data_IF_970823420911
#
_entry.id   IF_970823420911
#
_cell.length_a   1.000
_cell.length_b   1.000
_cell.length_c   1.000
_cell.angle_alpha   90.00
_cell.angle_beta   90.00
_cell.angle_gamma   90.00
#
_symmetry.space_group_name_H-M   'P 1'
#
loop_
_entity.id
_entity.type
_entity.pdbx_description
1 polymer ?
#
# COMPACT_ATOMS: atom_id res chain seq x y z
N UNK A 1 -11.13 -24.51 0.31
CA UNK A 1 -10.24 -23.83 0.50
C UNK A 1 -9.11 -24.34 1.29
N UNK A 2 -9.00 -24.82 2.15
CA UNK A 2 -8.25 -25.55 2.99
C UNK A 2 -7.17 -26.54 2.45
N UNK A 3 -8.40 -27.69 1.72
CA UNK A 3 -7.62 -28.79 0.76
C UNK A 3 -6.81 -28.37 -0.41
N UNK A 4 -7.24 -27.40 -0.97
CA UNK A 4 -6.90 -26.49 -2.07
C UNK A 4 -5.23 -25.97 -1.68
N UNK A 5 -5.34 -24.93 -0.43
CA UNK A 5 -4.13 -24.77 0.11
C UNK A 5 -3.07 -26.08 0.11
N UNK A 6 -3.63 -26.97 1.06
CA UNK A 6 -2.62 -28.18 1.21
C UNK A 6 -1.78 -28.63 0.68
N UNK A 7 -2.75 -28.89 -0.91
CA UNK A 7 -2.35 -29.93 -1.93
C UNK A 7 -1.59 -28.89 -2.88
N UNK A 8 -1.33 -27.50 -2.57
CA UNK A 8 -0.66 -26.12 -3.22
C UNK A 8 0.95 -25.76 -2.65
N UNK A 9 2.04 -26.15 -3.06
CA UNK A 9 3.18 -25.83 -2.89
C UNK A 9 3.93 -24.40 -3.06
N UNK A 10 3.04 -23.34 -3.35
CA UNK A 10 3.37 -21.91 -3.44
C UNK A 10 3.19 -21.46 -2.02
N UNK A 11 4.22 -20.82 -2.23
CA UNK A 11 4.32 -20.04 -0.71
C UNK A 11 3.39 -19.37 0.06
N UNK A 12 2.70 -18.60 -1.18
CA UNK A 12 1.16 -17.75 -0.47
C UNK A 12 0.32 -18.60 -0.29
N UNK A 13 0.07 -20.12 -1.14
CA UNK A 13 -1.10 -21.43 -0.09
C UNK A 13 -0.28 -21.98 0.84
N UNK A 14 0.92 -22.22 1.27
CA UNK A 14 1.21 -22.42 2.72
C UNK A 14 0.98 -20.95 3.46
N UNK A 15 1.33 -20.21 3.26
CA UNK A 15 0.71 -18.93 4.22
C UNK A 15 -0.60 -18.72 4.43
N UNK A 16 -1.78 -19.09 4.11
CA UNK A 16 -2.69 -19.54 3.98
C UNK A 16 -3.33 -19.80 4.63
N UNK A 17 -2.84 -21.74 4.60
CA UNK A 17 -2.67 -22.54 5.00
C UNK A 17 -2.65 -22.72 6.59
N UNK A 18 -0.96 -21.76 6.87
CA UNK A 18 -1.09 -21.60 8.26
C UNK A 18 -1.96 -20.26 9.01
N UNK A 19 -2.89 -19.32 7.92
CA UNK A 19 -3.37 -18.22 8.98
C UNK A 19 -4.85 -19.38 8.99
N UNK A 20 -5.34 -20.34 8.68
CA UNK A 20 -6.20 -20.46 8.91
C UNK A 20 -6.61 -21.40 9.87
N UNK A 21 -5.33 -22.15 9.92
CA UNK A 21 -5.08 -22.78 11.11
C UNK A 21 -4.97 -21.22 12.70
N UNK A 22 -5.40 -20.50 12.76
CA UNK A 22 -5.43 -19.43 13.92
C UNK A 22 -6.81 -19.10 14.24
N UNK A 23 -7.03 -18.57 15.73
CA UNK A 23 -8.48 -18.58 15.83
C UNK A 23 -9.30 -17.20 15.05
N UNK A 24 -10.30 -17.32 14.49
CA UNK A 24 -10.76 -16.11 13.49
C UNK A 24 -9.84 -15.79 12.57
N UNK A 25 -8.85 -17.55 11.90
CA UNK A 25 -8.03 -17.37 10.88
C UNK A 25 -8.69 -16.92 9.48
N UNK A 26 -9.53 -17.36 9.21
CA UNK A 26 -10.53 -17.18 7.79
C UNK A 26 -11.23 -15.50 7.89
N UNK A 27 -11.42 -14.61 9.27
CA UNK A 27 -11.97 -13.33 9.59
C UNK A 27 -10.42 -12.88 8.98
N UNK A 28 -9.04 -13.20 9.28
CA UNK A 28 -7.94 -12.50 8.99
C UNK A 28 -7.80 -12.30 7.48
N UNK A 29 -8.17 -13.14 6.60
CA UNK A 29 -8.08 -13.48 5.44
C UNK A 29 -8.66 -12.11 4.81
N UNK A 30 -9.68 -12.15 5.05
CA UNK A 30 -10.96 -11.09 4.23
C UNK A 30 -10.55 -9.77 4.84
N UNK A 31 -9.87 -9.86 6.10
CA UNK A 31 -9.35 -8.28 6.61
C UNK A 31 -7.74 -7.69 5.60
N UNK A 32 -7.03 -8.83 5.18
CA UNK A 32 -5.69 -8.45 4.41
C UNK A 32 -5.82 -9.27 2.91
N UNK A 33 -6.57 -8.27 2.15
CA UNK A 33 -6.07 -8.44 0.74
C UNK A 33 -5.70 -9.44 0.30
N UNK A 34 -6.31 -11.02 0.50
CA UNK A 34 -5.37 -11.94 0.19
C UNK A 34 -5.74 -12.67 -1.44
N UNK A 35 -4.63 -12.04 -2.18
CA UNK A 35 -4.92 -12.35 -3.68
C UNK A 35 -5.79 -12.13 -4.31
N UNK A 36 -6.98 -11.48 -3.59
CA UNK A 36 -8.14 -10.73 -4.76
C UNK A 36 -7.43 -9.23 -4.98
N UNK A 37 -6.90 -9.23 -6.27
CA UNK A 37 -6.74 -8.24 -6.71
C UNK A 37 -7.49 -6.89 -6.90
N UNK A 38 -7.60 -6.25 -6.02
CA UNK A 38 -8.08 -5.34 -5.28
C UNK A 38 -6.81 -3.80 -5.88
N UNK A 39 -6.82 -4.03 -6.70
CA UNK A 39 -5.49 -3.13 -7.27
C UNK A 39 -6.06 -1.61 -6.84
N UNK A 40 -5.60 -1.30 -6.08
CA UNK A 40 -5.48 0.13 -5.97
C UNK A 40 -4.93 0.37 -4.30
N UNK A 41 -4.28 1.43 -4.23
CA UNK A 41 -3.95 2.07 -3.02
C UNK A 41 -5.09 2.63 -2.64
N UNK A 42 -5.63 2.20 -1.53
CA UNK A 42 -6.28 2.93 -0.66
C UNK A 42 -6.48 4.80 -0.56
N UNK A 43 -7.13 5.12 -1.35
CA UNK A 43 -7.10 6.58 -2.01
C UNK A 43 -7.55 7.63 -0.46
N UNK A 44 -7.95 7.63 0.62
CA UNK A 44 -8.43 8.01 1.13
C UNK A 44 -8.70 7.09 2.74
N UNK A 45 -8.77 7.67 4.06
CA UNK A 45 -8.59 7.07 4.87
C UNK A 45 -9.85 6.67 5.60
N UNK A 46 -10.55 5.59 5.98
CA UNK A 46 -11.48 5.36 6.51
C UNK A 46 -11.57 4.09 7.58
N UNK A 47 -12.48 4.53 8.89
CA UNK A 47 -12.07 3.80 9.94
C UNK A 47 -13.61 2.95 9.72
N UNK A 48 -13.81 1.45 10.08
CA UNK A 48 -14.74 0.59 10.14
C UNK A 48 -14.91 -0.57 10.40
N UNK A 49 -16.11 -1.04 10.86
CA UNK A 49 -16.01 -2.47 11.57
C UNK A 49 -16.72 -3.43 10.54
N UNK A 50 -16.64 -5.10 10.67
CA UNK A 50 -17.36 -6.17 9.99
C UNK A 50 -18.58 -6.02 10.90
N UNK A 51 -19.55 -5.50 10.09
CA UNK A 51 -21.37 -5.39 10.93
C UNK A 51 -21.88 -6.72 10.56
N UNK A 52 -21.85 -7.39 9.49
CA UNK A 52 -22.24 -8.74 8.99
C UNK A 52 -20.87 -9.58 8.43
N UNK A 53 -21.28 -10.64 8.52
CA UNK A 53 -20.02 -11.93 7.95
C UNK A 53 -21.48 -12.93 7.74
N UNK A 54 -21.87 -13.56 6.42
CA UNK A 54 -22.04 -14.60 6.24
C UNK A 54 -21.51 -16.01 4.95
N UNK A 55 -21.68 -16.32 4.33
CA UNK A 55 -21.48 -17.09 3.17
C UNK A 55 -21.20 -16.07 2.08
N UNK A 56 -21.92 -15.64 1.76
CA UNK A 56 -22.10 -14.87 0.68
C UNK A 56 -21.33 -13.38 0.45
N UNK A 57 -21.48 -13.01 1.70
CA UNK A 57 -21.52 -11.63 1.89
C UNK A 57 -20.89 -11.49 3.04
N UNK A 58 -20.23 -10.15 2.75
CA UNK A 58 -19.87 -8.84 4.11
C UNK A 58 -19.86 -7.69 4.21
N UNK A 59 -20.56 -7.53 5.31
CA UNK A 59 -21.10 -6.30 5.41
C UNK A 59 -20.73 -5.19 5.85
N UNK A 60 -19.73 -3.88 5.92
CA UNK A 60 -19.45 -3.37 6.88
C UNK A 60 -19.47 -2.06 7.01
N UNK A 61 -19.58 -1.48 8.06
CA UNK A 61 -20.06 -0.23 8.64
C UNK A 61 -18.90 1.17 8.94
N UNK A 62 -19.11 2.10 8.87
CA UNK A 62 -17.92 3.43 9.04
C UNK A 62 -18.63 3.45 10.27
N UNK A 63 -17.26 4.04 10.80
CA UNK A 63 -16.84 4.46 12.57
C UNK A 63 -16.57 6.16 12.35
N UNK A 64 -17.14 6.94 13.14
CA UNK A 64 -16.78 8.27 13.02
C UNK A 64 -15.65 8.19 14.05
N UNK A 65 -14.23 8.47 13.80
CA UNK A 65 -13.13 8.26 14.23
C UNK A 65 -11.90 9.93 13.88
N UNK A 66 -11.24 10.22 15.07
CA UNK A 66 -9.99 11.18 15.06
C UNK A 66 -8.85 10.14 14.91
N UNK A 67 -7.69 10.92 14.28
CA UNK A 67 -6.42 10.65 14.42
C UNK A 67 -6.09 10.12 15.77
N UNK A 68 -6.17 11.51 16.42
CA UNK A 68 -6.05 11.48 17.96
C UNK A 68 -6.66 10.03 18.52
N UNK A 69 -7.75 9.79 18.45
CA UNK A 69 -8.54 8.71 18.85
C UNK A 69 -7.93 7.39 18.46
N UNK A 70 -7.50 7.17 17.07
CA UNK A 70 -6.96 6.33 16.72
C UNK A 70 -5.31 5.64 17.15
N UNK A 71 -4.99 6.64 17.49
CA UNK A 71 -3.36 6.84 17.61
C UNK A 71 -3.30 6.57 18.93
N UNK A 72 -4.08 6.73 20.35
CA UNK A 72 -3.98 7.24 21.34
C UNK A 72 -4.01 5.34 22.19
N UNK A 73 -4.39 4.23 21.72
CA UNK A 73 -3.87 3.32 22.17
C UNK A 73 -2.98 2.34 21.50
N UNK A 74 -2.30 3.17 20.35
CA UNK A 74 -1.07 2.73 20.12
C UNK A 74 0.25 3.31 20.11
N UNK A 75 0.14 4.69 21.19
CA UNK A 75 0.99 4.93 21.62
C UNK A 75 1.29 4.61 23.35
N UNK A 76 0.32 4.09 23.52
CA UNK A 76 -0.20 3.46 24.83
C UNK A 76 0.78 2.41 24.75
N UNK A 77 0.47 1.19 23.96
CA UNK A 77 1.26 0.06 23.60
C UNK A 77 2.64 0.20 23.33
N UNK A 78 2.96 1.37 22.56
CA UNK A 78 4.36 1.52 22.54
C UNK A 78 4.93 2.10 23.87
N UNK A 79 4.11 2.83 24.49
CA UNK A 79 4.98 3.75 25.70
C UNK A 79 4.96 2.33 26.87
N UNK A 80 4.66 1.70 26.78
CA UNK A 80 4.81 0.40 27.48
C UNK A 80 6.03 -0.48 27.03
N UNK A 81 5.99 -0.99 25.51
CA UNK A 81 6.97 -1.57 24.83
C UNK A 81 8.71 -0.83 25.35
N UNK A 82 8.50 0.16 25.35
CA UNK A 82 9.60 1.28 25.36
C UNK A 82 10.35 1.37 26.86
N UNK A 83 9.59 1.41 27.52
CA UNK A 83 9.73 0.78 28.98
C UNK A 83 10.94 -0.62 29.16
N UNK A 84 9.95 -1.36 28.88
CA UNK A 84 10.73 -2.75 28.64
C UNK A 84 11.96 -2.68 27.93
N UNK A 85 11.78 -2.03 26.52
CA UNK A 85 13.16 -1.91 26.01
C UNK A 85 14.39 -1.66 26.40
N UNK A 86 14.14 -0.74 27.03
CA UNK A 86 15.35 0.48 28.01
C UNK A 86 15.71 -0.20 28.84
N UNK A 87 14.77 -1.06 29.48
CA UNK A 87 15.76 -2.13 30.55
C UNK A 87 16.20 -3.14 30.31
N UNK A 88 15.58 -3.81 28.81
CA UNK A 88 17.12 -5.25 28.33
C UNK A 88 17.80 -4.57 27.41
N UNK A 89 17.86 -3.36 26.88
CA UNK A 89 19.53 -2.28 26.50
C UNK A 89 20.14 -2.51 26.82
N UNK A 90 20.25 -2.54 28.50
CA UNK A 90 21.28 -2.59 29.31
C UNK A 90 21.85 -3.86 29.72
N UNK A 91 20.92 -5.01 29.15
CA UNK A 91 21.48 -6.46 29.64
C UNK A 91 22.50 -6.94 28.41
N UNK A 92 23.09 -7.27 28.08
CA UNK A 92 23.94 -8.01 27.06
C UNK A 92 23.38 -8.56 26.18
N UNK A 93 22.67 -10.32 26.94
CA UNK A 93 21.40 -10.73 25.78
C UNK A 93 20.47 -10.59 26.35
N UNK A 94 20.00 -9.35 26.75
CA UNK A 94 18.38 -9.12 26.96
C UNK A 94 17.51 -9.46 26.26
N UNK A 95 17.67 -9.82 24.93
CA UNK A 95 16.59 -10.41 23.79
C UNK A 95 16.14 -8.38 23.27
N UNK A 96 16.29 -7.61 23.01
CA UNK A 96 16.10 -6.61 23.10
C UNK A 96 15.85 -6.28 21.60
N UNK A 97 16.32 -6.82 20.73
CA UNK A 97 16.12 -6.72 18.93
C UNK A 97 14.88 -7.74 18.97
N UNK A 98 14.66 -8.98 19.42
CA UNK A 98 13.30 -9.62 19.07
C UNK A 98 11.85 -8.98 19.86
N UNK A 99 12.07 -7.89 21.20
CA UNK A 99 10.68 -7.49 21.73
C UNK A 99 10.83 -6.39 20.40
N UNK A 100 12.12 -5.60 20.35
CA UNK A 100 11.62 -4.61 19.21
C UNK A 100 10.90 -4.92 18.07
N UNK A 101 11.62 -5.93 17.38
CA UNK A 101 10.91 -6.46 16.15
C UNK A 101 9.30 -6.98 16.05
N UNK A 102 9.06 -7.54 17.89
CA UNK A 102 7.74 -8.10 18.01
C UNK A 102 6.69 -7.17 18.35
N UNK A 103 7.60 -5.66 19.10
CA UNK A 103 6.73 -4.47 19.11
C UNK A 103 6.78 -3.61 18.01
N UNK A 104 7.33 -3.73 17.38
CA UNK A 104 7.13 -2.72 15.95
C UNK A 104 6.13 -3.43 14.85
N UNK A 105 6.47 -5.16 14.98
CA UNK A 105 4.99 -5.66 14.14
C UNK A 105 3.67 -5.38 14.63
N UNK A 106 3.23 -5.42 15.81
CA UNK A 106 2.58 -5.48 16.73
C UNK A 106 1.96 -3.64 16.44
N UNK A 107 2.70 -2.71 16.75
CA UNK A 107 2.18 -1.55 16.44
C UNK A 107 1.99 -1.14 14.56
N UNK A 108 2.61 -1.82 14.31
CA UNK A 108 2.71 -1.60 12.61
C UNK A 108 0.93 -2.35 12.25
N UNK A 109 0.60 -3.67 12.63
CA UNK A 109 -0.77 -4.02 13.11
C UNK A 109 -2.06 -3.29 13.68
N UNK A 110 -1.52 -2.43 14.65
CA UNK A 110 -2.37 -1.58 15.14
C UNK A 110 -2.76 -0.38 14.29
N UNK A 111 -1.99 -0.17 13.46
CA UNK A 111 -2.21 1.13 12.50
C UNK A 111 -3.53 0.80 11.29
N UNK A 112 -3.43 -0.40 11.18
CA UNK A 112 -4.76 -0.89 9.98
C UNK A 112 -5.52 -1.64 11.40
N UNK A 113 -5.47 -2.23 12.24
CA UNK A 113 -6.72 -2.70 13.04
C UNK A 113 -6.13 -2.72 14.67
N UNK A 114 -6.96 -2.75 15.20
CA UNK A 114 -7.00 -2.93 16.52
C UNK A 114 -8.85 -2.32 16.80
N UNK A 115 -9.14 -3.01 18.27
CA UNK A 115 -10.40 -2.61 18.69
C UNK A 115 -11.47 -3.00 18.11
N UNK A 116 -11.33 -4.23 17.74
CA UNK A 116 -12.30 -4.72 16.54
C UNK A 116 -12.40 -3.90 14.69
N UNK A 117 -11.52 -2.41 14.93
CA UNK A 117 -11.95 -1.31 13.96
C UNK A 117 -10.84 -2.23 12.69
N UNK A 118 -11.08 -1.56 11.37
CA UNK A 118 -10.16 -1.08 10.51
C UNK A 118 -9.71 0.02 10.11
N UNK A 119 -8.69 0.37 9.62
CA UNK A 119 -7.98 1.56 9.06
C UNK A 119 -7.84 1.39 7.52
N UNK A 120 -7.82 1.92 6.49
CA UNK A 120 -7.32 1.90 5.84
C UNK A 120 -6.55 3.08 5.42
N UNK A 121 -5.56 2.88 4.88
CA UNK A 121 -4.16 4.02 4.58
C UNK A 121 -3.57 4.13 3.50
N UNK A 122 -3.77 5.38 3.37
CA UNK A 122 -2.77 5.34 1.52
C UNK A 122 -1.48 5.67 1.73
N UNK A 123 -0.89 5.06 0.53
CA UNK A 123 0.81 4.69 0.62
C UNK A 123 2.14 6.00 1.31
N UNK A 124 1.24 7.01 1.54
CA UNK A 124 2.59 8.10 1.62
C UNK A 124 1.86 8.34 3.21
N UNK A 125 0.55 7.84 3.87
CA UNK A 125 0.56 7.85 5.20
C UNK A 125 0.33 6.74 5.54
N UNK A 126 0.72 5.31 5.19
CA UNK A 126 0.99 4.14 5.85
C UNK A 126 2.80 4.59 5.91
N UNK A 127 3.31 4.98 5.08
CA UNK A 127 4.95 4.88 5.06
C UNK A 127 5.37 5.72 6.01
N UNK A 128 4.66 6.93 6.01
CA UNK A 128 4.96 8.29 7.11
C UNK A 128 4.90 7.64 8.33
N UNK A 129 3.56 6.62 8.93
CA UNK A 129 3.08 6.36 10.09
C UNK A 129 4.30 4.80 10.65
N UNK A 130 4.72 4.23 9.68
CA UNK A 130 5.63 2.99 9.97
C UNK A 130 6.81 3.44 10.19
N UNK A 131 7.22 4.72 9.50
CA UNK A 131 8.81 5.64 9.89
C UNK A 131 8.32 6.13 11.26
N UNK A 132 7.36 6.14 11.44
CA UNK A 132 6.87 6.76 13.10
C UNK A 132 7.11 6.00 14.14
N UNK A 133 6.39 4.61 14.10
CA UNK A 133 6.67 3.94 14.54
C UNK A 133 7.75 3.89 15.12
N UNK A 134 8.88 3.23 13.87
CA UNK A 134 10.15 2.76 13.76
C UNK A 134 11.02 3.11 15.06
N UNK A 135 10.70 4.96 14.72
CA UNK A 135 11.56 5.81 15.02
C UNK A 135 10.74 6.08 16.69
N UNK A 136 9.90 5.61 17.19
CA UNK A 136 9.24 5.94 18.38
C UNK A 136 9.93 4.94 19.31
N UNK A 137 10.19 3.99 18.71
CA UNK A 137 10.54 2.65 19.78
C UNK A 137 11.71 2.37 19.31
N UNK A 138 12.55 2.98 18.41
CA UNK A 138 13.92 3.18 18.49
C UNK A 138 14.50 4.67 19.58
N UNK A 139 14.06 5.50 19.18
CA UNK A 139 14.68 7.27 19.92
C UNK A 139 13.70 6.86 21.65
N UNK A 140 12.72 6.33 21.78
CA UNK A 140 12.08 7.08 22.91
C UNK A 140 10.94 8.00 22.80
N UNK A 141 11.18 8.90 22.12
CA UNK A 141 10.26 10.12 22.02
C UNK A 141 9.98 10.30 19.37
N UNK A 142 9.15 10.20 19.00
CA UNK A 142 9.00 10.96 18.10
C UNK A 142 7.56 11.69 17.81
N UNK A 143 7.59 13.09 17.75
CA UNK A 143 6.36 13.50 17.53
C UNK A 143 5.32 13.16 16.49
N UNK A 144 3.94 12.99 17.10
CA UNK A 144 3.04 12.44 15.79
C UNK A 144 3.11 13.18 14.75
N UNK A 145 3.15 12.59 12.82
CA UNK A 145 3.30 13.43 12.33
C UNK A 145 1.68 14.13 11.94
N UNK A 146 1.46 14.84 12.50
CA UNK A 146 0.42 16.14 12.38
C UNK A 146 0.97 17.07 11.21
N UNK A 147 0.38 17.41 10.32
CA UNK A 147 -1.31 17.03 9.98
C UNK A 147 -0.87 15.88 9.17
N UNK A 148 -1.57 15.23 8.86
CA UNK A 148 -1.54 13.94 8.13
C UNK A 148 -3.18 14.70 7.55
N UNK A 149 -3.05 14.25 5.35
CA UNK A 149 -3.26 14.85 4.64
C UNK A 149 -4.68 14.21 4.63
N UNK A 150 -5.28 13.61 5.02
CA UNK A 150 -6.48 12.72 4.76
C UNK A 150 -7.11 13.13 6.19
N UNK A 151 -8.09 13.43 6.09
CA UNK A 151 -9.07 13.29 7.37
C UNK A 151 -9.84 12.23 7.20
N UNK A 152 -9.98 11.43 8.52
CA UNK A 152 -10.99 10.66 8.84
C UNK A 152 -12.56 11.09 8.47
N UNK A 153 -13.51 10.39 7.23
CA UNK A 153 -14.60 10.67 7.13
C UNK A 153 -15.69 10.55 8.39
N UNK A 154 -16.53 11.26 8.34
CA UNK A 154 -18.40 10.81 8.86
C UNK A 154 -18.13 9.17 8.88
N UNK A 155 -18.42 8.42 9.62
CA UNK A 155 -19.05 7.33 9.93
C UNK A 155 -20.31 6.75 9.00
N UNK A 156 -21.07 7.51 8.37
CA UNK A 156 -22.31 7.36 7.79
C UNK A 156 -21.82 6.79 6.48
N UNK A 157 -21.44 5.55 6.36
CA UNK A 157 -21.30 4.95 4.89
C UNK A 157 -21.63 3.35 5.28
N UNK A 158 -21.73 2.73 4.51
CA UNK A 158 -21.72 1.23 4.73
C UNK A 158 -21.47 1.22 3.49
N UNK A 159 -21.12 -0.55 3.09
CA UNK A 159 -20.52 -1.33 2.26
C UNK A 159 -20.90 -2.63 2.01
N UNK A 160 -21.45 -3.59 1.14
CA UNK A 160 -21.22 -4.55 1.18
C UNK A 160 -20.77 -5.23 -0.09
N UNK A 161 -19.51 -6.17 0.26
CA UNK A 161 -18.85 -7.29 -0.86
C UNK A 161 -19.60 -8.52 -1.02
N UNK A 162 -20.09 -8.53 -1.83
CA UNK A 162 -20.83 -9.87 -2.05
C UNK A 162 -19.50 -10.63 -2.43
N UNK A 163 -19.24 -11.74 -2.39
CA UNK A 163 -18.06 -12.53 -2.51
C UNK A 163 -18.57 -12.96 -4.36
N UNK A 164 -19.81 -13.67 -4.96
CA UNK A 164 -19.67 -14.41 -6.00
C UNK A 164 -19.70 -13.24 -7.14
N UNK A 165 -19.96 -12.00 -6.62
CA UNK A 165 -20.08 -10.82 -7.58
C UNK A 165 -18.60 -10.03 -7.33
N UNK A 166 -18.26 -9.75 -6.52
CA UNK A 166 -17.25 -8.58 -6.11
C UNK A 166 -16.17 -8.95 -6.82
N UNK A 167 -16.18 -10.21 -6.35
CA UNK A 167 -14.39 -11.05 -6.02
C UNK A 167 -14.22 -11.95 -7.36
N UNK A 168 -12.68 -11.53 -7.32
CA UNK A 168 -12.21 -12.58 -8.15
C UNK A 168 -11.16 -13.11 -7.76
N UNK A 169 -10.84 -14.45 -7.74
CA UNK A 169 -10.00 -15.89 -7.38
C UNK A 169 -9.05 -15.06 -8.98
N UNK A 170 -8.01 -14.82 -8.11
CA UNK A 170 -6.83 -14.63 -9.04
C UNK A 170 -5.90 -15.95 -8.72
N UNK A 171 -4.98 -16.11 -10.47
CA UNK A 171 -4.02 -16.86 -10.12
C UNK A 171 -3.14 -16.81 -8.99
N UNK A 172 -2.51 -17.72 -7.73
CA UNK A 172 -1.36 -17.04 -7.06
C UNK A 172 0.01 -17.42 -7.98
N UNK A 173 0.69 -16.65 -8.64
CA UNK A 173 2.05 -16.93 -8.70
C UNK A 173 3.09 -17.16 -7.94
N UNK A 174 4.25 -18.39 -7.75
CA UNK A 174 4.89 -18.44 -6.99
C UNK A 174 6.10 -17.37 -8.00
N UNK A 175 6.15 -16.24 -7.27
CA UNK A 175 6.87 -14.78 -7.80
C UNK A 175 8.99 -15.30 -7.73
N UNK A 176 9.03 -16.67 -6.91
CA UNK A 176 10.34 -16.73 -6.71
C UNK A 176 11.09 -17.25 -7.88
N UNK A 177 10.08 -18.55 -8.50
CA UNK A 177 10.11 -19.63 -9.43
C UNK A 177 9.29 -18.73 -11.08
N UNK A 178 8.39 -18.07 -10.86
CA UNK A 178 7.83 -17.99 -12.29
C UNK A 178 7.76 -16.25 -12.27
N UNK A 179 8.69 -15.62 -11.85
CA UNK A 179 8.63 -14.17 -12.17
C UNK A 179 8.91 -13.76 -13.71
N UNK A 180 9.63 -14.54 -14.30
CA UNK A 180 9.71 -14.49 -16.06
C UNK A 180 8.61 -14.22 -16.60
N UNK A 181 7.64 -15.47 -16.24
CA UNK A 181 6.61 -15.78 -16.54
C UNK A 181 5.25 -14.51 -16.46
N UNK A 182 5.55 -14.58 -15.25
CA UNK A 182 4.17 -12.99 -14.79
C UNK A 182 4.38 -11.93 -15.29
N UNK A 183 5.82 -11.59 -15.10
CA UNK A 183 6.26 -10.17 -16.11
C UNK A 183 6.38 -9.99 -17.45
N UNK A 184 5.76 -11.02 -18.00
CA UNK A 184 5.38 -11.06 -19.63
C UNK A 184 4.14 -11.26 -20.09
N UNK A 185 3.17 -11.74 -18.95
CA UNK A 185 1.92 -12.31 -19.33
C UNK A 185 1.01 -11.01 -18.52
N UNK A 186 1.72 -9.76 -17.61
CA UNK A 186 0.48 -9.27 -16.85
C UNK A 186 1.51 -7.69 -16.72
N UNK A 187 2.75 -7.96 -16.54
CA UNK A 187 3.19 -6.34 -16.65
C UNK A 187 4.35 -5.80 -17.57
N UNK A 188 3.71 -6.55 -19.25
CA UNK A 188 4.39 -5.74 -20.50
C UNK A 188 3.66 -4.65 -20.81
N UNK A 189 2.28 -5.19 -21.37
CA UNK A 189 0.83 -3.95 -21.24
C UNK A 189 0.48 -2.81 -20.49
N UNK A 190 0.21 -3.55 -19.10
CA UNK A 190 -0.24 -2.56 -18.27
C UNK A 190 1.38 -1.63 -17.74
N UNK A 191 2.35 -2.19 -17.57
CA UNK A 191 3.27 -1.02 -17.51
C UNK A 191 3.54 0.19 -18.90
N UNK A 192 3.26 -0.72 -19.75
CA UNK A 192 3.47 0.43 -21.44
C UNK A 192 2.21 1.48 -21.02
N UNK A 193 1.04 0.98 -20.06
CA UNK A 193 0.03 1.95 -20.51
C UNK A 193 0.06 2.60 -19.69
N UNK A 194 0.67 2.72 -17.89
CA UNK A 194 0.72 3.14 -17.01
C UNK A 194 2.05 4.09 -17.34
N UNK A 195 3.22 3.87 -17.97
CA UNK A 195 3.86 4.61 -18.50
C UNK A 195 4.09 5.36 -19.09
N UNK A 196 2.52 5.58 -20.17
CA UNK A 196 2.35 6.44 -21.43
C UNK A 196 2.27 7.22 -20.58
N UNK A 197 0.91 6.87 -19.73
CA UNK A 197 -0.25 7.98 -19.17
C UNK A 197 1.15 8.63 -18.08
N UNK A 198 1.56 8.04 -17.47
CA UNK A 198 2.29 9.11 -16.16
C UNK A 198 3.20 10.16 -17.47
N UNK A 199 3.24 9.52 -18.81
CA UNK A 199 4.09 10.08 -19.41
C UNK A 199 3.18 11.69 -19.76
N UNK A 200 2.29 11.26 -20.33
CA UNK A 200 1.00 12.06 -20.63
C UNK A 200 1.22 13.04 -19.84
N UNK A 201 0.75 12.79 -18.06
CA UNK A 201 0.69 13.68 -17.11
C UNK A 201 1.65 14.65 -16.94
N UNK A 202 2.63 13.86 -17.44
CA UNK A 202 4.21 14.95 -17.13
C UNK A 202 4.47 16.15 -18.33
N UNK A 203 3.78 15.48 -19.42
CA UNK A 203 3.63 16.48 -20.67
C UNK A 203 2.64 17.89 -20.79
N UNK A 204 1.90 17.41 -19.76
CA UNK A 204 0.99 18.78 -19.84
C UNK A 204 1.76 19.74 -19.28
N UNK A 205 2.78 20.10 -18.32
CA UNK A 205 3.61 20.71 -17.49
C UNK A 205 4.60 21.22 -18.58
N UNK A 206 4.44 20.75 -20.15
CA UNK A 206 5.65 21.11 -20.66
C UNK A 206 4.82 22.35 -21.26
N UNK A 207 5.85 23.51 -21.55
CA UNK A 207 5.21 25.12 -22.06
C UNK A 207 6.01 25.01 -23.45
N UNK A 208 5.13 25.50 -24.36
CA UNK A 208 4.98 26.11 -26.05
C UNK A 208 5.12 24.72 -27.22
N UNK A 209 4.74 25.24 -28.48
CA UNK A 209 4.78 24.53 -29.39
C UNK A 209 5.55 23.64 -30.13
N UNK A 210 6.97 24.52 -29.85
CA UNK A 210 8.28 24.36 -31.04
C UNK A 210 9.17 24.47 -29.94
N UNK A 211 10.67 23.71 -29.97
CA UNK A 211 11.39 23.31 -29.08
C UNK A 211 12.35 22.79 -29.44
N UNK A 212 13.72 23.31 -29.05
CA UNK A 212 15.23 22.72 -28.73
C UNK A 212 15.03 21.53 -28.14
N UNK A 213 16.17 20.92 -28.06
CA UNK A 213 16.49 19.68 -27.05
C UNK A 213 16.79 20.46 -25.59
N UNK A 214 17.44 21.70 -25.72
CA UNK A 214 18.00 22.26 -24.68
C UNK A 214 16.39 23.20 -23.87
N UNK A 215 15.66 23.95 -24.72
CA UNK A 215 14.68 24.83 -24.22
C UNK A 215 13.77 23.35 -23.51
N UNK A 216 13.50 22.04 -23.66
CA UNK A 216 12.86 21.15 -22.96
C UNK A 216 13.34 20.91 -21.77
N UNK A 217 15.35 20.75 -21.67
CA UNK A 217 16.01 20.29 -20.33
C UNK A 217 15.77 21.60 -19.61
N UNK A 218 15.78 22.84 -20.16
CA UNK A 218 15.85 23.79 -19.04
C UNK A 218 14.02 24.10 -18.53
N UNK A 219 13.29 23.49 -18.92
CA UNK A 219 12.43 23.11 -18.09
C UNK A 219 11.87 22.47 -16.98
N UNK A 220 13.26 21.78 -16.95
CA UNK A 220 13.45 20.94 -15.81
C UNK A 220 13.08 19.67 -16.37
N UNK A 221 13.25 19.09 -17.72
CA UNK A 221 12.84 17.74 -18.11
C UNK A 221 13.93 16.95 -18.53
N UNK A 222 14.11 15.50 -18.29
CA UNK A 222 15.15 14.54 -18.28
C UNK A 222 15.16 14.45 -19.74
N UNK A 223 16.77 14.00 -20.39
CA UNK A 223 16.78 13.27 -21.72
C UNK A 223 16.11 12.14 -21.80
N UNK A 224 15.98 11.27 -20.68
CA UNK A 224 14.89 10.01 -20.92
C UNK A 224 13.70 10.81 -21.12
N UNK A 225 12.91 11.38 -20.83
CA UNK A 225 11.49 12.21 -20.28
C UNK A 225 11.42 12.41 -21.64
N UNK A 226 12.25 13.42 -22.61
CA UNK A 226 12.21 13.85 -23.97
C UNK A 226 12.22 12.59 -24.56
N UNK A 227 13.50 11.67 -24.81
CA UNK A 227 13.17 10.44 -25.85
C UNK A 227 11.55 9.59 -25.20
N UNK A 228 10.87 9.78 -24.34
CA UNK A 228 9.37 9.16 -24.00
C UNK A 228 8.60 9.89 -24.36
N UNK A 229 8.92 11.62 -24.74
CA UNK A 229 7.54 12.07 -25.38
C UNK A 229 7.66 11.58 -27.12
N UNK A 230 9.40 11.56 -27.29
CA UNK A 230 9.16 11.30 -29.08
C UNK A 230 8.72 9.27 -29.24
N UNK A 231 8.97 8.78 -28.18
CA UNK A 231 8.63 7.46 -28.19
C UNK A 231 6.79 7.13 -28.18
N UNK A 232 6.08 8.07 -27.19
CA UNK A 232 4.78 8.03 -27.41
C UNK A 232 3.72 8.98 -28.52
N UNK A 233 5.07 9.62 -29.54
CA UNK A 233 3.82 10.46 -30.43
C UNK A 233 3.63 11.64 -29.71
N UNK A 234 4.22 11.84 -28.74
CA UNK A 234 3.45 13.46 -27.84
C UNK A 234 4.23 14.70 -28.44
N UNK A 235 5.51 14.74 -29.11
CA UNK A 235 6.16 15.43 -29.86
C UNK A 235 6.63 14.76 -30.81
N UNK A 236 6.56 15.84 -32.81
CA UNK A 236 7.72 15.38 -33.57
C UNK A 236 8.96 15.53 -33.83
N UNK A 237 10.16 14.78 -33.81
CA UNK A 237 10.96 15.20 -34.44
C UNK A 237 11.39 15.59 -35.73
N UNK A 238 11.58 16.63 -36.12
CA UNK A 238 11.15 17.84 -37.02
C UNK A 238 13.19 17.45 -37.96
N UNK A 239 14.46 17.72 -36.98
CA UNK A 239 15.48 17.79 -37.24
C UNK A 239 16.05 17.10 -35.94
N UNK A 240 17.55 16.78 -36.61
CA UNK A 240 18.48 16.68 -35.07
C UNK A 240 18.32 18.05 -34.25
N UNK A 241 17.78 17.69 -32.76
CA UNK A 241 17.68 18.76 -31.64
C UNK A 241 16.27 19.22 -31.56
N UNK A 242 15.51 19.37 -32.60
CA UNK A 242 14.47 20.22 -32.71
C UNK A 242 13.17 19.36 -33.01
N UNK A 243 12.17 19.78 -32.22
CA UNK A 243 10.99 18.89 -31.40
C UNK A 243 9.20 20.46 -32.13
N UNK A 244 8.67 19.31 -32.56
CA UNK A 244 7.18 20.31 -32.71
C UNK A 244 6.37 19.32 -31.60
N UNK A 245 5.45 20.16 -31.22
CA UNK A 245 3.78 19.48 -30.70
C UNK A 245 3.33 18.46 -31.22
N UNK A 246 2.96 17.16 -31.42
CA UNK A 246 1.79 16.44 -31.84
C UNK A 246 0.71 16.95 -31.25
N UNK A 247 -0.33 17.48 -32.46
CA UNK A 247 -1.63 18.07 -32.14
C UNK A 247 -2.66 17.06 -32.03
N UNK A 248 -2.76 15.89 -32.17
CA UNK A 248 -3.46 14.66 -32.05
C UNK A 248 -4.26 14.40 -30.94
#
# INVERSE_FOLDING_TARGET
MELFCQSHHAETAQRWLNRMGWESGHEKMISFGVALDVRGAAKGVWCYYVANLDEKSVTYHGVPMTWEGWIKPILFFMDSRRAELTALRKQPDGGADELFQSSYDTAVMMLYYQNGMYMTLPGKEGKLLKTWVFRYLSNGYEPFPFPLDDDIPDGDYSFTIDFERDTEIVQAYDLKKEMGQYNAEHNAVHNQELGRRQTEERFTQLKGDTWTAQEILDQGFSRKTLDKFVKYGLILRVKKGRYVRNSV
#
